data_IF_286066368969
#
_entry.id   IF_286066368969
#
_cell.length_a   1.000
_cell.length_b   1.000
_cell.length_c   1.000
_cell.angle_alpha   90.00
_cell.angle_beta   90.00
_cell.angle_gamma   90.00
#
_symmetry.space_group_name_H-M   'P 1'
#
loop_
_entity.id
_entity.type
_entity.pdbx_description
1 polymer ?
#
# COMPACT_ATOMS: atom_id res chain seq x y z
N UNK A 1 -1.89 -9.28 -18.35
CA UNK A 1 -1.92 -10.60 -18.86
C UNK A 1 -0.93 -11.13 -18.99
N UNK A 2 0.25 -10.45 -19.63
CA UNK A 2 1.77 -11.15 -19.93
C UNK A 2 2.82 -11.50 -18.58
N UNK A 3 2.02 -11.10 -17.56
CA UNK A 3 2.83 -11.77 -16.25
C UNK A 3 3.30 -13.15 -16.13
N UNK A 4 2.92 -13.98 -16.63
CA UNK A 4 3.47 -15.37 -16.84
C UNK A 4 4.76 -15.34 -17.89
N UNK A 5 4.77 -14.81 -19.14
CA UNK A 5 5.44 -15.18 -20.22
C UNK A 5 6.70 -14.11 -19.87
N UNK A 6 6.55 -13.45 -18.90
CA UNK A 6 7.57 -12.58 -18.83
C UNK A 6 8.68 -12.68 -17.24
N UNK A 7 8.11 -13.94 -16.51
CA UNK A 7 7.98 -13.76 -15.38
C UNK A 7 7.72 -12.78 -14.47
N UNK A 8 7.52 -13.19 -12.72
CA UNK A 8 7.05 -12.27 -12.17
C UNK A 8 7.39 -10.28 -11.91
N UNK A 9 6.39 -9.74 -12.29
CA UNK A 9 6.96 -7.94 -12.63
C UNK A 9 7.54 -7.88 -11.19
N UNK A 10 6.53 -7.94 -10.00
CA UNK A 10 7.22 -7.22 -8.85
C UNK A 10 8.72 -8.43 -8.01
N UNK A 11 9.61 -8.21 -8.51
CA UNK A 11 11.08 -8.77 -8.33
C UNK A 11 11.68 -8.82 -7.68
N UNK A 12 12.92 -9.24 -6.76
CA UNK A 12 13.76 -8.94 -6.03
C UNK A 12 14.82 -8.28 -6.63
N UNK A 13 15.20 -7.40 -8.27
CA UNK A 13 16.22 -6.96 -9.48
C UNK A 13 15.70 -5.94 -8.42
N UNK A 14 14.56 -5.10 -8.40
CA UNK A 14 14.04 -3.90 -8.67
C UNK A 14 14.81 -3.23 -7.50
N UNK A 15 14.70 -4.02 -5.97
CA UNK A 15 15.35 -3.68 -4.36
C UNK A 15 16.95 -3.45 -4.94
N UNK A 16 17.24 -4.09 -5.42
CA UNK A 16 18.78 -4.25 -5.74
C UNK A 16 19.66 -3.07 -6.27
N UNK A 17 18.19 -2.83 -7.92
CA UNK A 17 18.84 -1.73 -8.38
C UNK A 17 18.53 -0.21 -7.62
N UNK A 18 17.46 -0.15 -7.21
CA UNK A 18 17.76 0.79 -6.28
C UNK A 18 18.07 1.45 -5.11
N UNK A 19 18.25 0.31 -4.73
CA UNK A 19 19.24 0.21 -3.17
C UNK A 19 20.75 0.62 -4.06
N UNK A 20 21.16 -0.24 -4.77
CA UNK A 20 22.60 0.71 -5.36
C UNK A 20 22.34 1.78 -5.59
N UNK A 21 21.67 2.54 -6.81
CA UNK A 21 21.43 3.78 -6.85
C UNK A 21 21.63 4.73 -5.60
N UNK A 22 20.65 4.42 -4.49
CA UNK A 22 20.65 5.17 -3.32
C UNK A 22 22.66 5.02 -2.96
N UNK A 23 22.89 4.07 -2.72
CA UNK A 23 24.18 3.96 -1.87
C UNK A 23 25.11 4.97 -2.76
N UNK A 24 25.09 4.75 -4.28
CA UNK A 24 25.82 5.48 -5.33
C UNK A 24 26.11 6.94 -4.95
N UNK A 25 24.38 7.41 -4.85
CA UNK A 25 23.85 8.49 -4.57
C UNK A 25 24.78 9.46 -3.59
N UNK A 26 24.96 8.58 -2.30
CA UNK A 26 26.01 9.09 -1.04
C UNK A 26 25.15 9.77 -0.47
N UNK A 27 23.62 10.43 -0.57
CA UNK A 27 22.89 10.96 0.35
C UNK A 27 21.97 10.32 1.74
N UNK A 28 22.24 9.08 1.26
CA UNK A 28 21.43 8.38 2.55
C UNK A 28 22.32 7.32 3.61
N UNK A 29 22.27 7.83 4.90
CA UNK A 29 22.91 6.52 5.77
C UNK A 29 21.55 5.56 6.24
N UNK A 30 22.38 4.19 5.67
CA UNK A 30 21.39 2.70 5.98
C UNK A 30 21.30 2.99 7.24
N UNK A 31 20.28 2.51 7.76
CA UNK A 31 19.96 2.42 9.26
C UNK A 31 19.49 1.04 9.38
N UNK A 32 19.82 0.15 10.08
CA UNK A 32 18.79 -1.28 10.50
C UNK A 32 17.61 -0.97 11.09
N UNK A 33 16.57 -1.91 10.52
CA UNK A 33 14.77 -1.43 10.81
C UNK A 33 15.13 -2.41 11.93
N UNK A 34 14.18 -1.49 13.03
CA UNK A 34 13.57 -1.98 14.55
C UNK A 34 12.39 -3.12 14.24
N UNK A 35 12.25 -3.71 15.29
CA UNK A 35 11.00 -4.66 15.32
C UNK A 35 9.93 -4.07 15.99
N UNK A 36 8.20 -4.18 15.20
CA UNK A 36 7.48 -3.50 16.18
C UNK A 36 6.28 -4.68 16.37
N UNK A 37 5.28 -4.39 17.10
CA UNK A 37 4.46 -5.21 17.92
C UNK A 37 3.49 -5.05 16.39
N UNK A 38 2.76 -6.50 16.74
CA UNK A 38 1.51 -6.76 15.50
C UNK A 38 0.64 -5.95 15.90
N UNK A 39 0.57 -5.01 16.89
CA UNK A 39 -0.77 -4.59 17.49
C UNK A 39 -0.42 -3.22 16.30
N UNK A 40 0.56 -2.67 15.40
CA UNK A 40 0.35 -1.63 14.78
C UNK A 40 -0.17 -2.30 13.48
N UNK A 41 0.08 -3.45 13.38
CA UNK A 41 -0.55 -3.76 11.74
C UNK A 41 -2.20 -3.78 12.65
N UNK A 42 -2.48 -4.02 13.20
CA UNK A 42 -4.25 -4.19 13.91
C UNK A 42 -5.11 -3.29 13.56
N UNK A 43 -3.91 -1.86 14.24
CA UNK A 43 -4.61 -0.53 13.66
C UNK A 43 -4.83 -0.02 12.76
N UNK A 44 -4.61 -0.55 11.79
CA UNK A 44 -4.92 0.13 10.31
C UNK A 44 -5.99 -1.51 9.92
N UNK A 45 -5.29 -2.87 9.80
CA UNK A 45 -5.93 -4.16 9.26
C UNK A 45 -6.50 -4.64 10.62
N UNK A 46 -7.68 -5.35 9.88
CA UNK A 46 -8.81 -6.21 10.74
C UNK A 46 -7.80 -7.11 11.22
N UNK A 47 -8.19 -7.49 12.66
CA UNK A 47 -7.28 -8.68 13.43
C UNK A 47 -7.61 -9.93 12.65
N UNK A 48 -8.68 -10.55 12.12
CA UNK A 48 -9.13 -11.69 12.01
C UNK A 48 -8.19 -11.75 10.29
N UNK A 49 -8.00 -10.72 9.59
CA UNK A 49 -7.51 -10.48 8.41
C UNK A 49 -6.05 -10.89 8.58
N UNK A 50 -5.46 -10.39 9.13
CA UNK A 50 -3.86 -10.39 9.89
C UNK A 50 -3.84 -12.10 10.14
N UNK A 51 -4.48 -12.48 11.09
CA UNK A 51 -4.77 -13.84 11.71
C UNK A 51 -4.69 -14.52 10.42
N UNK A 52 -5.40 -14.48 9.75
CA UNK A 52 -5.79 -15.60 8.12
C UNK A 52 -4.60 -15.34 7.46
N UNK A 53 -3.71 -14.53 7.23
CA UNK A 53 -2.62 -14.14 6.58
C UNK A 53 -1.25 -14.99 7.58
N UNK A 54 -1.34 -14.67 8.47
CA UNK A 54 -0.39 -15.78 9.09
C UNK A 54 -0.29 -16.83 9.33
N UNK A 55 -1.96 -17.72 9.29
CA UNK A 55 -1.91 -18.54 9.19
C UNK A 55 -1.88 -19.84 7.81
N UNK A 56 -2.19 -18.54 7.00
CA UNK A 56 -2.45 -19.32 5.64
C UNK A 56 -0.86 -19.37 5.25
N UNK A 57 0.30 -18.59 5.08
CA UNK A 57 1.49 -18.59 4.88
C UNK A 57 2.47 -19.52 5.67
N UNK A 58 2.02 -19.90 6.76
CA UNK A 58 2.59 -20.96 7.71
C UNK A 58 2.27 -22.32 7.28
N UNK A 59 1.13 -22.20 6.67
CA UNK A 59 0.40 -23.93 6.14
C UNK A 59 1.13 -24.27 4.39
N UNK A 60 1.79 -23.10 3.93
CA UNK A 60 2.10 -23.34 2.26
C UNK A 60 3.39 -23.92 2.49
N UNK A 61 3.42 -25.36 1.77
CA UNK A 61 5.03 -25.88 1.80
C UNK A 61 6.12 -24.91 1.01
N UNK A 62 6.70 -25.61 1.44
CA UNK A 62 8.77 -24.68 0.81
C UNK A 62 8.26 -24.15 -1.02
N UNK A 63 8.76 -23.79 -1.18
CA UNK A 63 8.66 -23.99 -2.82
C UNK A 63 7.47 -23.49 -3.35
N UNK A 64 6.21 -23.62 -2.92
CA UNK A 64 4.94 -23.58 -3.12
C UNK A 64 4.00 -22.16 -3.16
N UNK A 65 3.30 -21.93 -3.50
CA UNK A 65 1.96 -20.47 -3.59
C UNK A 65 0.69 -20.80 -3.57
N UNK A 66 0.46 -20.66 -2.70
CA UNK A 66 -1.45 -20.29 -2.75
C UNK A 66 -1.76 -19.24 -3.64
N UNK A 67 -2.67 -19.09 -4.66
CA UNK A 67 -3.24 -18.18 -5.85
C UNK A 67 -4.62 -18.42 -5.06
N UNK A 68 -5.13 -16.98 -4.74
CA UNK A 68 -6.80 -17.10 -4.41
C UNK A 68 -7.39 -17.33 -6.27
N UNK A 69 -8.51 -18.43 -6.38
CA UNK A 69 -9.19 -19.06 -7.35
C UNK A 69 -10.48 -18.62 -7.23
N UNK A 70 -11.15 -18.18 -5.91
CA UNK A 70 -12.29 -17.04 -5.83
C UNK A 70 -12.50 -15.97 -5.21
N UNK A 71 -13.43 -15.16 -6.64
CA UNK A 71 -13.41 -13.93 -6.01
C UNK A 71 -13.81 -13.36 -4.16
N UNK A 72 -13.26 -12.30 -3.60
CA UNK A 72 -14.39 -12.20 -2.46
C UNK A 72 -15.77 -12.00 -2.65
N UNK A 73 -16.65 -12.45 -1.94
CA UNK A 73 -18.02 -11.90 -1.74
C UNK A 73 -17.82 -10.96 -1.50
N UNK A 74 -18.89 -9.73 -1.53
CA UNK A 74 -18.74 -8.52 -1.23
C UNK A 74 -20.11 -8.31 -0.13
N UNK A 75 -21.17 -9.22 -0.37
CA UNK A 75 -22.41 -8.91 0.63
C UNK A 75 -21.75 -10.52 1.71
N UNK A 76 -20.69 -10.38 2.35
CA UNK A 76 -20.86 -11.94 3.28
C UNK A 76 -21.06 -11.32 4.75
N UNK A 77 -21.86 -13.05 4.55
CA UNK A 77 -22.12 -12.77 6.57
C UNK A 77 -20.80 -13.77 6.76
N UNK A 78 -20.20 -14.91 6.62
CA UNK A 78 -19.41 -15.29 7.18
C UNK A 78 -17.94 -15.67 6.06
N UNK A 79 -16.91 -15.93 6.47
CA UNK A 79 -15.99 -16.38 5.73
C UNK A 79 -15.90 -18.03 5.35
N UNK A 80 -15.40 -18.20 4.20
CA UNK A 80 -15.52 -19.47 4.00
C UNK A 80 -14.30 -20.33 5.55
N UNK A 81 -14.83 -21.63 5.84
CA UNK A 81 -14.01 -22.41 6.29
C UNK A 81 -12.33 -23.25 5.83
N UNK A 82 -12.37 -23.38 4.88
CA UNK A 82 -11.02 -23.72 4.52
C UNK A 82 -10.63 -22.69 4.01
N UNK A 83 -8.91 -22.67 4.40
CA UNK A 83 -7.58 -21.84 4.42
C UNK A 83 -7.53 -21.31 3.36
N UNK A 84 -7.80 -22.42 1.88
CA UNK A 84 -7.10 -22.51 0.36
C UNK A 84 -8.13 -21.22 0.16
N UNK A 85 -9.52 -21.63 0.15
CA UNK A 85 -10.91 -20.82 -0.16
C UNK A 85 -11.06 -19.45 0.42
N UNK A 86 -10.35 -19.44 1.98
CA UNK A 86 -10.59 -18.20 2.06
C UNK A 86 -9.60 -16.75 1.65
N UNK A 87 -8.36 -17.20 0.54
CA UNK A 87 -7.46 -16.48 -0.17
C UNK A 87 -8.39 -15.83 -1.10
N UNK A 88 -9.81 -16.43 -1.56
CA UNK A 88 -10.34 -15.47 -2.80
C UNK A 88 -11.26 -14.40 -1.62
N UNK A 89 -11.74 -14.79 -0.43
CA UNK A 89 -12.57 -13.79 0.32
C UNK A 89 -11.94 -12.59 0.69
N UNK A 90 -10.17 -13.00 1.05
CA UNK A 90 -9.05 -11.53 1.72
C UNK A 90 -8.36 -11.03 1.02
N UNK A 91 -9.33 -11.69 -0.58
CA UNK A 91 -8.17 -10.65 -2.56
C UNK A 91 -8.66 -10.36 -2.88
N UNK A 92 -8.53 -9.30 -3.41
CA UNK A 92 -9.13 -7.94 -4.42
C UNK A 92 -8.80 -8.47 -5.93
N UNK A 93 -7.56 -9.53 -6.29
CA UNK A 93 -7.50 -9.96 -7.55
C UNK A 93 -7.55 -11.60 -7.47
N UNK A 94 -6.43 -12.22 -8.44
CA UNK A 94 -6.47 -13.93 -8.43
C UNK A 94 -4.52 -14.20 -8.91
N UNK A 95 -3.69 -12.98 -8.97
CA UNK A 95 -2.10 -13.05 -9.11
C UNK A 95 -1.47 -12.86 -8.31
N UNK A 96 -1.96 -12.34 -6.94
CA UNK A 96 -1.24 -12.43 -5.54
C UNK A 96 -0.83 -13.40 -4.81
N UNK A 97 0.25 -13.95 -5.01
CA UNK A 97 0.08 -15.29 -4.22
C UNK A 97 0.79 -14.96 -2.66
N UNK A 98 0.16 -16.31 -1.32
CA UNK A 98 0.38 -16.73 -1.03
C UNK A 98 1.37 -16.90 -0.68
N UNK A 99 2.63 -17.36 -0.23
CA UNK A 99 3.66 -18.11 0.22
C UNK A 99 4.62 -18.62 1.74
N UNK A 100 4.81 -19.36 2.23
CA UNK A 100 5.75 -19.55 3.60
C UNK A 100 6.22 -18.08 3.70
N UNK A 101 6.92 -17.35 3.15
CA UNK A 101 7.61 -16.21 3.62
C UNK A 101 6.97 -14.89 3.33
N UNK A 102 5.60 -15.25 2.58
CA UNK A 102 5.08 -13.33 2.78
C UNK A 102 4.63 -12.97 3.41
N UNK A 103 4.18 -13.43 4.83
CA UNK A 103 3.93 -12.68 6.11
C UNK A 103 4.85 -12.11 6.54
N UNK A 104 6.39 -12.81 6.74
CA UNK A 104 7.29 -12.46 7.27
C UNK A 104 7.93 -11.68 6.68
N UNK A 105 7.46 -11.47 4.90
CA UNK A 105 8.53 -10.04 4.30
C UNK A 105 7.14 -9.34 4.66
N UNK A 106 6.14 -9.07 4.96
CA UNK A 106 5.51 -8.04 4.69
C UNK A 106 5.06 -7.11 5.98
N UNK A 107 5.46 -8.28 6.85
CA UNK A 107 5.97 -8.00 8.28
C UNK A 107 7.70 -7.39 8.53
N UNK A 108 8.35 -7.59 7.70
CA UNK A 108 9.89 -6.55 7.51
C UNK A 108 9.73 -5.38 7.07
N UNK A 109 8.60 -5.70 5.54
CA UNK A 109 8.35 -4.18 5.40
C UNK A 109 7.50 -2.99 5.92
N UNK A 110 6.56 -3.21 6.53
CA UNK A 110 5.74 -2.37 7.89
C UNK A 110 7.19 -2.26 9.05
N UNK A 111 8.09 -3.13 9.26
CA UNK A 111 9.24 -2.78 10.79
C UNK A 111 10.10 -1.36 9.38
N UNK A 112 10.06 -1.54 8.57
CA UNK A 112 10.99 -0.83 7.87
C UNK A 112 10.11 0.52 7.82
N UNK A 113 8.97 0.80 7.51
CA UNK A 113 7.85 1.79 6.77
C UNK A 113 8.20 2.63 8.65
N UNK A 114 7.63 2.20 9.74
CA UNK A 114 7.56 2.57 11.51
C UNK A 114 8.63 3.16 11.44
N UNK A 115 10.07 2.47 11.37
CA UNK A 115 11.15 2.83 11.36
C UNK A 115 11.84 4.15 10.62
N UNK A 116 11.44 4.53 9.60
CA UNK A 116 11.49 5.48 9.03
C UNK A 116 10.38 6.84 9.22
N UNK A 117 9.29 6.33 9.51
CA UNK A 117 8.50 7.17 10.02
C UNK A 117 8.80 7.63 11.96
N UNK A 118 9.01 6.84 12.59
CA UNK A 118 9.99 7.02 14.00
C UNK A 118 10.99 7.91 13.68
N UNK A 119 12.18 7.75 12.71
CA UNK A 119 12.84 8.84 12.19
C UNK A 119 12.79 10.63 12.59
N UNK A 120 11.17 10.11 11.22
CA UNK A 120 10.86 11.50 10.99
C UNK A 120 10.27 12.41 12.33
N UNK A 121 9.52 11.25 12.42
CA UNK A 121 9.01 12.05 14.04
C UNK A 121 9.84 12.66 15.12
N UNK A 122 10.91 11.81 15.28
CA UNK A 122 11.92 12.52 15.90
C UNK A 122 12.87 13.36 15.57
N UNK A 123 12.43 13.67 14.46
CA UNK A 123 13.21 15.16 13.87
C UNK A 123 14.13 14.95 12.63
N UNK A 124 14.31 14.60 12.34
CA UNK A 124 14.79 13.13 10.77
C UNK A 124 13.71 14.15 9.37
N UNK A 125 14.39 14.99 8.63
CA UNK A 125 13.86 15.69 7.40
C UNK A 125 13.04 14.21 6.28
N UNK A 126 13.79 13.92 6.68
CA UNK A 126 13.61 12.59 5.35
C UNK A 126 13.98 11.56 5.45
N UNK A 127 13.14 10.48 5.61
CA UNK A 127 13.75 8.97 5.72
C UNK A 127 13.05 8.18 4.37
N UNK A 128 13.76 6.98 3.80
CA UNK A 128 13.44 5.95 2.83
C UNK A 128 13.05 4.87 3.69
N UNK A 129 12.24 4.00 3.42
CA UNK A 129 12.00 2.41 3.71
C UNK A 129 11.77 2.03 2.34
N UNK A 130 12.88 1.16 1.67
CA UNK A 130 13.16 0.62 0.56
C UNK A 130 12.24 -0.75 1.29
N UNK A 131 11.23 -0.79 0.57
CA UNK A 131 10.14 -2.69 1.10
C UNK A 131 9.71 -3.10 -0.42
N UNK A 132 9.63 -4.75 0.29
CA UNK A 132 9.14 -5.69 -0.28
C UNK A 132 9.07 -6.46 0.29
N UNK A 133 7.05 -6.81 0.70
CA UNK A 133 6.58 -6.40 -0.94
C UNK A 133 6.12 -4.67 -0.76
N UNK A 134 5.21 -4.11 -1.77
CA UNK A 134 4.50 -3.27 -1.59
C UNK A 134 3.44 -3.02 -0.65
N UNK A 135 2.52 -1.99 -0.64
CA UNK A 135 2.03 -2.11 0.02
C UNK A 135 0.08 -1.07 -0.10
N UNK A 136 0.73 -0.57 -1.08
CA UNK A 136 -0.86 0.46 -1.10
C UNK A 136 -1.88 0.04 -1.68
N UNK A 137 -1.99 -1.24 -2.41
CA UNK A 137 -3.77 -1.77 -2.68
C UNK A 137 -3.88 -2.58 -1.25
N UNK A 138 -3.30 -2.94 -0.38
CA UNK A 138 -3.58 -3.56 0.73
C UNK A 138 -4.96 -3.01 1.40
N UNK A 139 -6.23 -3.41 1.46
CA UNK A 139 -7.35 -2.81 2.15
C UNK A 139 -6.86 -2.90 3.65
N UNK A 140 -8.32 -2.40 4.44
CA UNK A 140 -8.42 -2.79 5.74
C UNK A 140 -8.65 -4.51 6.01
N UNK A 141 -9.25 -4.92 5.18
CA UNK A 141 -9.11 -6.95 5.18
C UNK A 141 -9.43 -7.54 4.39
N UNK A 142 -8.41 -6.71 3.27
CA UNK A 142 -8.05 -7.47 2.08
C UNK A 142 -6.32 -7.16 1.31
N UNK A 143 -5.96 -8.03 0.99
CA UNK A 143 -5.19 -7.87 0.32
C UNK A 143 -4.66 -7.82 -1.35
N UNK A 144 -3.59 -7.45 -1.93
CA UNK A 144 -3.83 -7.63 -3.96
C UNK A 144 -2.82 -6.93 -4.16
N UNK A 145 -2.65 -7.12 -5.56
CA UNK A 145 -1.48 -6.28 -6.48
C UNK A 145 -0.32 -6.10 -5.60
N UNK A 146 -0.08 -6.97 -5.13
CA UNK A 146 1.38 -7.78 -4.32
C UNK A 146 1.15 -6.91 -3.11
N UNK A 147 0.38 -6.69 -2.55
CA UNK A 147 0.52 -6.09 -1.48
C UNK A 147 -0.08 -6.42 0.09
N UNK A 148 0.26 -7.12 0.83
CA UNK A 148 0.19 -7.77 1.83
C UNK A 148 -0.66 -6.81 3.14
N UNK A 149 0.54 -6.14 3.65
CA UNK A 149 -0.22 -5.05 4.51
C UNK A 149 0.24 -3.60 4.34
N UNK A 150 -0.84 -2.52 4.15
CA UNK A 150 -0.72 -1.11 3.72
C UNK A 150 0.89 -0.20 4.90
N UNK A 151 2.03 -0.86 4.07
CA UNK A 151 2.91 0.23 4.78
C UNK A 151 2.62 1.45 4.84
N UNK A 152 2.51 1.96 4.06
CA UNK A 152 2.26 3.93 4.16
C UNK A 152 1.02 3.59 5.08
N UNK A 153 0.22 3.02 5.07
CA UNK A 153 -1.29 3.55 5.92
C UNK A 153 -1.00 3.25 7.67
N UNK A 154 -0.36 2.27 7.17
CA UNK A 154 0.92 2.31 8.98
C UNK A 154 1.82 3.38 9.39
N UNK A 155 2.16 3.65 8.71
CA UNK A 155 3.01 4.92 8.89
C UNK A 155 2.43 5.83 8.99
N UNK A 156 1.68 6.41 8.36
CA UNK A 156 0.41 7.66 8.51
C UNK A 156 -0.22 7.41 10.07
N UNK A 157 -0.90 6.03 10.22
CA UNK A 157 -1.46 5.78 11.48
C UNK A 157 -0.61 5.96 12.82
N UNK A 158 0.70 5.71 12.52
CA UNK A 158 1.66 6.51 13.51
C UNK A 158 1.62 7.15 13.64
N UNK A 159 2.13 8.33 12.57
CA UNK A 159 2.50 9.81 12.57
C UNK A 159 1.55 10.58 12.48
N UNK A 160 0.03 10.00 12.99
CA UNK A 160 -1.11 11.20 12.94
C UNK A 160 -0.89 11.71 14.42
N UNK A 161 -0.57 10.75 15.37
CA UNK A 161 -0.11 11.31 16.84
C UNK A 161 0.46 12.52 17.04
N UNK A 162 1.61 12.77 16.25
CA UNK A 162 1.90 13.70 16.03
C UNK A 162 1.71 15.13 15.47
N UNK A 163 0.55 14.79 14.35
CA UNK A 163 0.38 15.74 13.70
C UNK A 163 -0.66 15.25 12.35
N UNK A 164 -0.93 16.28 11.60
CA UNK A 164 -1.80 15.86 10.35
C UNK A 164 -1.16 15.47 9.11
N UNK A 165 -1.50 14.30 8.81
CA UNK A 165 -0.27 13.38 7.50
C UNK A 165 -1.28 13.31 5.90
N UNK A 166 -0.06 13.56 4.97
CA UNK A 166 -0.43 13.48 3.71
C UNK A 166 0.13 12.59 3.51
N UNK A 167 -0.71 11.68 2.91
CA UNK A 167 -0.16 10.59 1.67
C UNK A 167 -0.42 10.83 0.28
N UNK A 168 1.17 11.08 -0.46
CA UNK A 168 1.11 11.23 -1.99
C UNK A 168 1.87 10.00 -2.55
N UNK A 169 0.55 9.38 -3.60
CA UNK A 169 1.09 8.51 -3.88
C UNK A 169 1.38 8.53 -5.46
N UNK A 170 2.42 8.14 -6.30
CA UNK A 170 2.82 8.39 -7.09
C UNK A 170 3.22 7.29 -7.93
N UNK A 171 2.77 5.90 -7.77
CA UNK A 171 2.91 5.04 -8.74
C UNK A 171 1.73 4.74 -9.72
N UNK A 172 1.74 4.32 -10.56
CA UNK A 172 1.25 4.21 -12.07
C UNK A 172 -0.23 3.20 -11.14
N UNK A 173 -0.61 2.76 -10.42
CA UNK A 173 -1.69 1.70 -10.27
C UNK A 173 -2.32 3.32 -8.45
N UNK A 174 -3.50 3.21 -8.69
CA UNK A 174 -4.21 3.68 -7.58
C UNK A 174 -3.87 3.25 -6.31
N UNK A 175 -3.82 3.83 -5.11
CA UNK A 175 -3.74 3.17 -4.14
C UNK A 175 -5.06 3.15 -3.65
N UNK A 176 -5.88 2.07 -4.01
CA UNK A 176 -7.18 1.54 -3.19
C UNK A 176 -7.00 1.14 -1.81
N UNK A 177 -5.93 0.57 -1.29
CA UNK A 177 -5.90 0.01 0.05
C UNK A 177 -5.59 1.70 1.11
N UNK A 178 -4.70 2.85 1.13
CA UNK A 178 -4.77 3.97 1.66
C UNK A 178 -6.45 5.14 0.80
N UNK A 179 -6.99 4.65 0.08
CA UNK A 179 -8.01 5.32 0.18
C UNK A 179 -9.28 4.69 0.85
N UNK A 180 -9.00 3.05 0.85
CA UNK A 180 -10.58 2.44 1.63
C UNK A 180 -9.75 3.13 3.13
N UNK A 181 -9.22 2.92 3.40
CA UNK A 181 -8.31 2.82 5.30
C UNK A 181 -8.89 4.21 5.45
N UNK A 182 -8.66 5.48 4.53
CA UNK A 182 -8.90 6.47 5.68
C UNK A 182 -10.23 7.39 4.58
N UNK A 183 -10.95 6.77 4.17
CA UNK A 183 -12.46 7.32 3.39
C UNK A 183 -13.61 7.56 4.06
N UNK A 184 -13.16 7.90 5.65
CA UNK A 184 -14.01 8.32 6.44
C UNK A 184 -13.34 9.37 7.10
N UNK A 185 -12.57 9.63 6.98
CA UNK A 185 -11.34 10.30 8.07
C UNK A 185 -10.70 11.59 7.57
N UNK A 186 -10.77 12.35 8.56
CA UNK A 186 -10.55 14.64 7.79
C UNK A 186 -8.75 14.52 8.81
N UNK A 187 -8.10 13.57 9.30
CA UNK A 187 -6.87 13.71 9.80
C UNK A 187 -5.52 13.12 8.96
N UNK A 188 -6.19 12.45 7.46
CA UNK A 188 -5.73 11.94 6.79
C UNK A 188 -5.60 12.52 5.59
N UNK A 189 -5.00 13.22 4.37
CA UNK A 189 -4.93 12.96 3.53
C UNK A 189 -4.72 12.60 2.26
N UNK A 190 -5.34 11.90 1.46
CA UNK A 190 -4.71 10.53 0.85
C UNK A 190 -4.60 11.70 -0.89
N UNK A 191 -3.73 11.69 -1.51
CA UNK A 191 -3.35 11.99 -2.99
C UNK A 191 -2.71 11.10 -3.78
N UNK A 192 -3.48 10.51 -4.76
CA UNK A 192 -3.26 9.52 -5.92
C UNK A 192 -3.05 9.97 -7.27
N UNK A 193 -2.03 9.62 -7.83
CA UNK A 193 -1.68 9.94 -9.41
C UNK A 193 -1.62 8.75 -10.25
N UNK A 194 -2.62 8.13 -10.99
CA UNK A 194 -2.32 6.95 -11.44
C UNK A 194 -2.96 6.97 -12.39
N UNK A 195 -2.89 6.18 -13.60
CA UNK A 195 -3.65 5.46 -14.54
C UNK A 195 -5.01 4.98 -14.57
N UNK A 196 -5.95 5.74 -15.78
CA UNK A 196 -7.41 5.89 -15.27
C UNK A 196 -8.03 4.31 -15.23
N UNK A 197 -8.57 3.99 -13.92
CA UNK A 197 -8.98 2.63 -13.70
C UNK A 197 -9.99 2.42 -15.24
N UNK A 198 -10.15 2.83 -15.66
CA UNK A 198 -10.70 2.22 -17.44
C UNK A 198 -9.92 1.24 -17.95
N UNK A 199 -8.82 1.07 -17.41
CA UNK A 199 -7.42 0.31 -18.15
C UNK A 199 -6.60 0.20 -17.13
N UNK A 200 -6.54 0.65 -16.22
CA UNK A 200 -5.62 0.42 -14.95
C UNK A 200 -5.92 -0.36 -13.85
N UNK A 201 -5.25 -1.83 -13.47
CA UNK A 201 -5.43 -1.68 -11.62
C UNK A 201 -6.12 -0.66 -11.29
N UNK A 202 -6.57 -0.86 -10.05
CA UNK A 202 -7.61 -1.61 -9.67
C UNK A 202 -8.72 -2.14 -10.43
N UNK A 203 -9.20 -1.27 -11.36
CA UNK A 203 -10.02 -1.10 -12.33
C UNK A 203 -11.56 -0.67 -11.26
N UNK A 204 -11.81 -0.81 -10.39
CA UNK A 204 -13.23 -0.31 -9.50
C UNK A 204 -12.85 0.45 -8.47
N UNK A 205 -12.22 1.54 -8.49
CA UNK A 205 -11.40 1.80 -7.69
C UNK A 205 -10.25 3.18 -7.92
N UNK A 206 -10.28 4.91 -7.82
CA UNK A 206 -9.44 5.40 -8.29
C UNK A 206 -10.12 6.46 -9.09
N UNK A 207 -11.61 6.89 -9.53
CA UNK A 207 -12.18 7.95 -9.84
C UNK A 207 -11.84 9.23 -9.50
N UNK A 208 -12.28 10.17 -10.31
CA UNK A 208 -11.92 11.74 -9.44
C UNK A 208 -13.16 11.98 -8.60
N UNK A 209 -14.26 11.64 -8.61
CA UNK A 209 -15.55 11.43 -8.18
C UNK A 209 -15.36 10.95 -6.64
N UNK A 210 -14.31 10.05 -6.64
CA UNK A 210 -14.39 8.98 -5.09
C UNK A 210 -13.75 9.99 -3.95
N UNK A 211 -14.17 11.07 -3.34
CA UNK A 211 -13.56 12.38 -2.75
C UNK A 211 -13.58 12.12 -0.99
N UNK A 212 -14.11 10.84 -0.62
CA UNK A 212 -14.56 10.54 1.01
C UNK A 212 -15.94 10.58 1.08
N UNK A 213 -15.80 10.09 2.68
CA UNK A 213 -17.36 9.95 3.14
C UNK A 213 -17.74 10.61 4.50
N UNK A 214 -18.44 11.08 4.91
CA UNK A 214 -18.94 11.58 5.88
C UNK A 214 -17.67 12.27 6.73
N UNK A 215 -16.95 12.70 7.47
CA UNK A 215 -15.90 13.33 7.96
C UNK A 215 -14.18 13.35 7.02
N UNK A 216 -14.39 12.26 6.39
CA UNK A 216 -13.37 12.32 5.36
C UNK A 216 -14.07 12.74 3.85
N UNK A 217 -14.62 13.76 3.79
CA UNK A 217 -14.86 14.37 2.49
C UNK A 217 -14.14 15.40 2.30
N UNK A 218 -13.62 15.43 0.88
CA UNK A 218 -12.51 16.61 0.60
C UNK A 218 -11.06 16.07 0.81
N UNK A 219 -11.14 14.84 1.80
CA UNK A 219 -9.66 14.51 2.22
C UNK A 219 -8.96 13.08 1.15
N UNK A 220 -9.93 13.20 0.01
CA UNK A 220 -9.37 12.14 -0.33
C UNK A 220 -9.54 12.48 -1.71
N UNK A 221 -8.34 12.38 -2.76
CA UNK A 221 -8.14 13.41 -4.04
C UNK A 221 -7.26 12.21 -4.83
N UNK A 222 -8.41 11.88 -5.92
CA UNK A 222 -7.99 11.35 -7.37
C UNK A 222 -7.18 12.13 -8.76
N UNK A 223 -6.26 11.45 -9.11
CA UNK A 223 -5.97 12.23 -10.17
C UNK A 223 -5.70 11.27 -11.48
N UNK A 224 -6.98 10.84 -11.69
CA UNK A 224 -6.59 9.65 -13.26
C UNK A 224 -6.39 10.31 -14.28
N UNK A 225 -4.99 9.43 -14.88
CA UNK A 225 -4.44 9.96 -15.88
C UNK A 225 -4.56 9.29 -17.11
N UNK A 226 -4.12 9.52 -18.43
CA UNK A 226 -4.68 9.28 -19.74
C UNK A 226 -3.97 8.03 -19.91
N UNK A 227 -3.88 7.03 -21.16
CA UNK A 227 -2.91 6.39 -21.31
C UNK A 227 -2.12 6.47 -22.07
N UNK A 228 -1.90 7.81 -22.58
CA UNK A 228 -0.76 8.44 -23.45
C UNK A 228 -0.65 10.10 -22.79
N UNK A 229 0.59 9.84 -21.75
CA UNK A 229 0.91 10.57 -21.16
C UNK A 229 2.16 11.03 -21.37
N UNK A 230 2.36 12.76 -21.43
CA UNK A 230 3.41 13.57 -21.88
C UNK A 230 3.93 13.79 -20.44
N UNK A 231 5.14 14.40 -20.55
CA UNK A 231 6.10 14.64 -18.69
C UNK A 231 5.16 15.92 -18.82
N UNK A 232 4.82 16.82 -19.84
CA UNK A 232 3.92 18.35 -19.69
C UNK A 232 2.65 18.13 -18.43
N UNK A 233 1.81 17.40 -19.17
CA UNK A 233 0.88 16.64 -18.18
C UNK A 233 1.12 16.13 -17.14
N UNK A 234 2.00 15.15 -16.76
CA UNK A 234 2.26 13.86 -15.60
C UNK A 234 2.53 15.56 -14.83
N UNK A 235 3.59 16.70 -15.26
CA UNK A 235 4.28 17.73 -14.35
C UNK A 235 2.64 18.30 -13.85
N UNK A 236 1.86 18.94 -14.38
CA UNK A 236 0.67 19.62 -14.30
C UNK A 236 -0.28 18.59 -13.05
N UNK A 237 -0.28 17.72 -13.02
CA UNK A 237 -1.21 16.43 -12.54
C UNK A 237 -0.55 16.98 -11.24
N UNK A 238 1.31 16.42 -10.89
CA UNK A 238 1.44 16.70 -9.98
C UNK A 238 1.69 17.99 -9.45
N UNK A 239 1.68 18.99 -9.66
CA UNK A 239 1.22 20.67 -9.27
C UNK A 239 0.08 20.72 -8.44
N UNK A 240 -0.53 20.11 -9.55
CA UNK A 240 -2.37 19.66 -8.72
C UNK A 240 -2.36 19.22 -7.37
N UNK A 241 -1.35 17.83 -7.42
CA UNK A 241 -1.49 17.60 -6.20
C UNK A 241 -1.12 17.98 -5.17
N UNK A 242 0.29 18.83 -5.11
CA UNK A 242 0.99 19.72 -4.33
C UNK A 242 0.46 20.40 -3.92
N UNK A 243 -0.57 21.38 -4.34
CA UNK A 243 -1.12 22.56 -4.05
C UNK A 243 -2.46 21.70 -3.12
N UNK A 244 -2.74 21.09 -3.65
CA UNK A 244 -3.94 20.09 -2.27
C UNK A 244 -3.19 19.37 -1.16
N UNK A 245 -1.59 18.79 -1.33
CA UNK A 245 -1.16 18.91 -0.09
C UNK A 245 -0.71 19.85 0.77
N UNK A 246 -0.51 21.07 -0.06
CA UNK A 246 0.09 22.40 0.48
C UNK A 246 -1.04 23.07 1.33
N UNK A 247 -2.23 22.88 0.60
CA UNK A 247 -3.73 23.43 1.40
C UNK A 247 -4.08 22.83 2.45
N UNK A 248 -4.20 21.28 2.45
CA UNK A 248 -4.28 20.42 3.94
C UNK A 248 -3.11 20.82 5.01
N UNK A 249 -1.69 21.83 4.82
CA UNK A 249 -0.75 21.76 5.69
C UNK A 249 -0.49 20.99 6.63
N UNK A 250 -0.09 19.80 6.29
CA UNK A 250 0.32 18.27 6.70
C UNK A 250 1.68 18.87 7.46
N UNK A 251 1.57 17.82 8.61
CA UNK A 251 3.00 18.22 9.59
C UNK A 251 3.85 16.71 8.96
N UNK A 252 3.37 15.55 8.16
CA UNK A 252 3.90 14.86 7.68
C UNK A 252 3.77 14.92 6.12
N UNK A 253 4.29 14.68 5.57
CA UNK A 253 4.15 13.74 3.89
C UNK A 253 4.73 12.73 3.80
N UNK A 254 3.73 11.36 3.55
CA UNK A 254 4.24 10.02 3.28
C UNK A 254 4.08 9.49 2.35
#
# INVERSE_FOLDING_TARGET
HHVRERGYVESPVRIAAIRGALEDAGYFRVVPARQFGLDTVTRVHDPAFVRYLQRACATVPEGKSLYPYVFPIRNQTRPPQELSVRAGYYCIDTFTPLNRNAFLAARGAVDCALTAATAVASGERLAYALVRPPGHHAERAAYGGFCYFNNVAIAAEALRRHGRVAILDVDYHHGNGQQQIFYDRSDVLTVSLHGHPNFSYPYFSGFEEERGDGEGVGYNVNLPLPERLDGGRYRRALRTALDRVAAFSPTFLV
#
